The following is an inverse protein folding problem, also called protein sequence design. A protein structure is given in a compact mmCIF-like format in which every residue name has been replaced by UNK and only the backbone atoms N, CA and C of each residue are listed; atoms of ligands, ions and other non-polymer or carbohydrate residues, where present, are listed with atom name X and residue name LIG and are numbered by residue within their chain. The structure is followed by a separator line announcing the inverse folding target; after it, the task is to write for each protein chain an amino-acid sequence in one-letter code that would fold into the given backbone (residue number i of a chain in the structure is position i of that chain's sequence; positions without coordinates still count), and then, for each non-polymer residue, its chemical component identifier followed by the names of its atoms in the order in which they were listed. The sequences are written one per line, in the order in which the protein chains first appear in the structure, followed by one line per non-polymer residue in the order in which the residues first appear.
data_IF_054749864738
#
_entry.id   IF_054749864738
#
_cell.length_a   1.000
_cell.length_b   1.000
_cell.length_c   1.000
_cell.angle_alpha   90.00
_cell.angle_beta   90.00
_cell.angle_gamma   90.00
#
_symmetry.space_group_name_H-M   'P 1'
#
loop_
_entity.id
_entity.type
_entity.pdbx_description
1 polymer ?
#
# COMPACT_ATOMS: atom_id res chain seq x y z
N UNK A 1 6.95 49.43 63.76
CA UNK A 1 7.02 48.27 62.67
C UNK A 1 6.24 48.60 61.40
N UNK A 2 6.86 48.12 60.42
CA UNK A 2 6.42 47.84 58.61
C UNK A 2 7.00 48.58 57.88
N UNK A 3 8.36 48.09 57.72
CA UNK A 3 9.11 48.64 56.48
C UNK A 3 9.76 47.54 55.68
N UNK A 4 9.06 46.40 55.65
CA UNK A 4 9.66 44.80 54.85
C UNK A 4 8.61 44.19 54.01
N UNK A 5 7.51 44.44 54.02
CA UNK A 5 6.15 43.84 53.11
C UNK A 5 7.04 44.31 51.40
N UNK A 6 7.42 45.12 50.92
CA UNK A 6 7.76 45.36 50.01
C UNK A 6 9.29 44.82 48.86
N UNK A 7 10.13 44.55 49.73
CA UNK A 7 10.81 43.50 49.75
C UNK A 7 10.54 41.71 49.64
N UNK A 8 10.46 41.74 50.87
CA UNK A 8 10.09 40.38 50.55
C UNK A 8 8.63 40.00 49.30
N UNK A 9 7.99 40.72 48.97
CA UNK A 9 7.36 40.17 48.02
C UNK A 9 7.83 40.46 46.80
N UNK A 10 8.99 41.67 46.65
CA UNK A 10 10.04 41.25 45.16
C UNK A 10 10.55 40.31 44.99
N UNK A 11 10.92 40.00 46.34
CA UNK A 11 12.11 38.43 46.48
C UNK A 11 11.30 37.16 46.37
N UNK A 12 10.13 37.16 46.78
CA UNK A 12 8.90 36.39 46.04
C UNK A 12 8.48 36.26 44.96
N UNK A 13 8.53 37.27 44.01
CA UNK A 13 8.31 37.56 42.36
C UNK A 13 9.60 37.04 42.01
N UNK A 14 10.55 37.37 42.26
CA UNK A 14 11.87 37.18 41.75
C UNK A 14 12.27 35.57 41.56
N UNK A 15 11.87 34.48 42.67
CA UNK A 15 11.59 33.40 42.95
C UNK A 15 10.98 32.99 42.21
N UNK A 16 9.72 33.08 42.20
CA UNK A 16 8.74 32.22 41.47
C UNK A 16 9.03 32.27 40.05
N UNK A 17 9.29 33.58 39.20
CA UNK A 17 9.95 33.95 38.18
C UNK A 17 10.82 32.83 37.94
N UNK A 18 11.87 33.02 38.10
CA UNK A 18 13.11 31.91 38.43
C UNK A 18 12.96 30.86 37.93
N UNK A 19 11.76 29.91 38.97
CA UNK A 19 11.48 28.84 39.06
C UNK A 19 11.05 28.40 37.55
N UNK A 20 9.90 29.29 37.07
CA UNK A 20 8.79 29.21 36.20
C UNK A 20 9.63 29.65 34.54
N UNK A 21 11.02 30.22 34.49
CA UNK A 21 12.14 30.12 33.58
C UNK A 21 12.86 29.16 33.65
N UNK A 22 13.16 28.18 34.72
CA UNK A 22 13.93 26.59 34.55
C UNK A 22 12.69 26.06 33.98
N UNK A 23 11.51 26.06 34.13
CA UNK A 23 10.23 24.90 33.72
C UNK A 23 10.16 25.55 32.57
N UNK A 24 10.55 26.66 31.25
CA UNK A 24 10.12 26.94 30.98
C UNK A 24 10.33 25.85 29.17
N UNK A 25 9.43 25.49 28.30
CA UNK A 25 9.93 24.38 27.03
C UNK A 25 11.02 25.47 26.18
N UNK A 26 11.61 24.54 25.47
CA UNK A 26 12.17 25.27 24.13
C UNK A 26 11.65 26.09 23.57
N UNK A 27 12.20 27.11 22.78
CA UNK A 27 11.23 27.97 21.58
C UNK A 27 11.17 26.69 20.20
N UNK A 28 12.12 26.03 20.07
CA UNK A 28 11.90 24.80 19.69
C UNK A 28 10.28 23.86 19.23
N UNK A 29 10.71 23.59 20.64
CA UNK A 29 9.15 22.48 21.30
C UNK A 29 7.97 23.20 21.08
N UNK A 30 7.87 24.50 21.23
CA UNK A 30 6.99 24.96 21.04
C UNK A 30 6.42 25.08 19.91
N UNK A 31 7.74 25.43 18.58
CA UNK A 31 7.08 25.53 17.14
C UNK A 31 7.16 24.47 16.74
N UNK A 32 7.23 22.94 17.31
CA UNK A 32 7.14 21.66 16.97
C UNK A 32 5.58 21.24 17.50
N UNK A 33 4.81 22.02 18.62
CA UNK A 33 3.65 21.75 18.86
C UNK A 33 2.84 23.08 18.22
N UNK A 34 3.21 23.21 17.57
CA UNK A 34 2.51 24.76 16.93
C UNK A 34 1.39 25.37 17.42
N UNK A 35 2.30 25.79 18.90
CA UNK A 35 1.63 27.03 19.69
C UNK A 35 2.52 28.06 19.16
N UNK A 36 4.02 28.56 18.62
CA UNK A 36 4.68 29.48 18.34
C UNK A 36 4.68 29.27 16.83
N UNK A 37 4.93 30.77 15.65
CA UNK A 37 5.18 30.81 14.32
C UNK A 37 6.86 29.75 14.51
N UNK A 38 6.71 29.78 13.04
CA UNK A 38 8.19 29.19 12.93
C UNK A 38 9.60 30.26 13.09
N UNK A 39 10.46 29.85 13.63
CA UNK A 39 11.90 30.89 14.25
C UNK A 39 12.36 31.41 13.00
N UNK A 40 12.44 30.32 11.42
CA UNK A 40 12.97 31.35 10.40
C UNK A 40 12.14 31.85 9.65
N UNK A 41 10.96 32.73 10.15
CA UNK A 41 10.22 33.27 9.38
C UNK A 41 10.07 34.28 10.29
N UNK A 42 9.71 35.83 9.50
CA UNK A 42 8.98 37.27 10.44
C UNK A 42 7.99 36.75 11.20
N UNK A 43 7.91 37.05 11.85
CA UNK A 43 6.80 37.36 13.07
C UNK A 43 5.50 37.87 12.25
N UNK A 44 6.24 39.27 11.86
CA UNK A 44 5.04 40.23 11.34
C UNK A 44 3.98 39.96 10.20
N UNK A 45 4.86 38.69 9.34
CA UNK A 45 4.01 38.35 7.87
C UNK A 45 3.45 36.64 8.48
N UNK A 46 3.70 36.10 9.51
CA UNK A 46 3.19 35.16 9.62
C UNK A 46 1.61 34.68 9.26
N UNK A 47 0.42 35.54 9.28
CA UNK A 47 -0.59 35.55 8.89
C UNK A 47 -0.86 34.85 7.29
N UNK A 48 -0.08 36.35 7.11
CA UNK A 48 0.18 36.41 5.15
C UNK A 48 0.52 34.99 4.68
N UNK A 49 1.80 34.52 5.04
CA UNK A 49 2.55 33.52 5.01
C UNK A 49 1.16 32.07 4.94
N UNK A 50 0.63 32.03 6.30
CA UNK A 50 -0.28 30.94 6.80
C UNK A 50 -1.58 30.79 5.30
N UNK A 51 -1.88 32.14 5.14
CA UNK A 51 -3.11 32.24 4.26
C UNK A 51 -2.39 32.03 2.72
N UNK A 52 -1.11 32.15 2.42
CA UNK A 52 -0.61 31.82 1.18
C UNK A 52 -0.41 30.62 0.96
N UNK A 53 0.25 29.65 2.24
CA UNK A 53 -0.17 28.62 2.27
C UNK A 53 -1.33 27.47 2.25
N UNK A 54 -2.06 28.07 2.42
CA UNK A 54 -3.64 27.40 2.52
C UNK A 54 -4.27 27.94 1.39
N UNK A 55 -3.80 28.71 0.70
CA UNK A 55 -4.72 29.00 -0.83
C UNK A 55 -3.98 27.98 -1.86
N UNK A 56 -2.74 27.70 -1.37
CA UNK A 56 -2.11 26.89 -2.49
C UNK A 56 -2.44 25.45 -2.45
N UNK A 57 -2.57 25.20 -0.85
CA UNK A 57 -2.84 24.01 -0.38
C UNK A 57 -4.52 23.90 -1.39
N UNK A 58 -5.66 24.83 -1.22
CA UNK A 58 -7.00 24.57 -1.44
C UNK A 58 -6.66 24.48 -3.24
N UNK A 59 -5.77 25.62 -3.70
CA UNK A 59 -5.77 25.53 -5.53
C UNK A 59 -5.23 23.99 -5.60
N UNK A 60 -4.11 23.31 -5.45
CA UNK A 60 -3.87 22.18 -5.11
C UNK A 60 -4.95 20.83 -5.35
N UNK A 61 -5.69 21.25 -4.43
CA UNK A 61 -6.99 20.26 -3.88
C UNK A 61 -7.71 20.25 -4.78
N UNK A 62 -8.54 21.65 -5.24
CA UNK A 62 -9.58 21.66 -6.31
C UNK A 62 -9.05 21.29 -7.74
N UNK A 63 -7.40 21.09 -7.96
CA UNK A 63 -7.11 20.40 -9.07
C UNK A 63 -7.41 19.06 -8.89
N UNK A 64 -6.91 18.41 -8.04
CA UNK A 64 -6.94 16.65 -7.57
C UNK A 64 -8.31 16.18 -7.43
N UNK A 65 -9.05 17.24 -6.89
CA UNK A 65 -10.43 17.11 -6.97
C UNK A 65 -11.40 16.33 -7.96
N UNK A 66 -10.96 17.82 -9.30
CA UNK A 66 -11.47 17.74 -11.10
C UNK A 66 -10.91 16.32 -10.97
N UNK A 67 -9.55 16.22 -11.39
CA UNK A 67 -8.48 14.74 -11.88
C UNK A 67 -8.85 13.67 -11.22
N UNK A 68 -9.98 13.41 -9.98
CA UNK A 68 -10.04 12.09 -9.00
C UNK A 68 -10.29 10.89 -9.98
N UNK A 69 -9.58 9.99 -9.74
CA UNK A 69 -9.98 8.86 -10.95
C UNK A 69 -11.18 8.03 -10.39
N UNK A 70 -11.93 7.52 -11.29
CA UNK A 70 -12.73 6.55 -10.92
C UNK A 70 -12.64 5.65 -10.15
N UNK A 71 -13.37 4.80 -9.05
CA UNK A 71 -12.86 3.35 -8.42
C UNK A 71 -12.72 2.44 -9.93
N UNK A 72 -13.55 1.97 -11.18
CA UNK A 72 -13.27 1.42 -11.79
C UNK A 72 -11.71 1.75 -12.74
N UNK A 73 -11.39 2.66 -12.60
CA UNK A 73 -9.94 2.65 -13.35
C UNK A 73 -8.24 2.50 -11.99
N UNK A 74 -9.38 2.11 -11.08
CA UNK A 74 -8.32 1.62 -9.66
C UNK A 74 -8.00 0.52 -9.75
N UNK A 75 -9.40 0.15 -10.24
CA UNK A 75 -9.68 -1.72 -10.37
C UNK A 75 -8.71 -1.96 -11.38
N UNK A 76 -8.81 -1.39 -12.86
CA UNK A 76 -8.53 -1.99 -14.12
C UNK A 76 -7.03 -1.33 -14.06
N UNK A 77 -6.14 -0.71 -13.55
CA UNK A 77 -5.26 -0.42 -13.07
C UNK A 77 -4.22 -1.66 -11.75
N UNK A 78 -4.98 -1.99 -11.28
CA UNK A 78 -4.92 -3.10 -10.32
C UNK A 78 -4.23 -2.68 -8.61
N UNK A 79 -4.76 -0.97 -8.72
CA UNK A 79 -4.44 -0.35 -7.20
C UNK A 79 -5.73 -0.77 -6.63
N UNK A 80 -6.90 -1.41 -6.83
CA UNK A 80 -8.01 -1.24 -5.62
C UNK A 80 -8.19 -2.79 -6.21
N UNK A 81 -8.80 -3.77 -5.66
CA UNK A 81 -9.61 -5.10 -5.55
C UNK A 81 -11.11 -4.81 -6.60
N UNK A 82 -10.85 -5.73 -7.54
CA UNK A 82 -12.04 -6.20 -7.96
C UNK A 82 -13.54 -7.15 -7.28
N UNK A 83 -13.88 -5.96 -6.27
CA UNK A 83 -14.58 -6.66 -4.92
C UNK A 83 -15.54 -6.03 -4.51
N UNK A 84 -17.24 -6.28 -3.72
CA UNK A 84 -18.12 -5.61 -3.40
C UNK A 84 -17.93 -5.87 -1.89
N UNK A 85 -17.28 -6.85 -1.30
CA UNK A 85 -17.17 -6.37 -0.21
C UNK A 85 -16.46 -5.26 0.67
N UNK A 86 -16.97 -5.26 1.90
CA UNK A 86 -16.46 -4.17 3.05
C UNK A 86 -15.12 -3.64 3.28
N UNK A 87 -14.39 -2.61 3.04
CA UNK A 87 -13.34 -2.53 3.41
C UNK A 87 -12.31 -3.41 4.06
N UNK A 88 -12.68 -4.03 5.38
CA UNK A 88 -11.77 -4.56 6.39
C UNK A 88 -11.90 -5.88 6.20
N UNK A 89 -12.93 -6.49 5.41
CA UNK A 89 -12.37 -7.55 4.57
C UNK A 89 -11.82 -7.63 3.30
N UNK A 90 -11.62 -7.09 2.41
CA UNK A 90 -10.91 -7.39 1.38
C UNK A 90 -9.38 -8.07 1.37
N UNK A 91 -8.67 -7.38 2.02
CA UNK A 91 -7.51 -7.97 2.41
C UNK A 91 -7.42 -9.55 3.12
N UNK A 92 -8.55 -10.30 3.60
CA UNK A 92 -8.79 -11.48 4.12
C UNK A 92 -9.47 -12.53 3.05
N UNK A 93 -9.63 -11.83 2.21
CA UNK A 93 -10.54 -12.40 0.95
C UNK A 93 -9.32 -12.57 0.01
N UNK A 94 -9.19 -11.54 -0.18
CA UNK A 94 -7.81 -11.69 -1.79
C UNK A 94 -6.62 -13.01 -0.99
N UNK A 95 -6.59 -13.39 0.41
CA UNK A 95 -5.77 -14.41 0.57
C UNK A 95 -6.28 -15.64 0.67
N UNK A 96 -7.32 -15.36 0.71
CA UNK A 96 -8.16 -16.73 0.84
C UNK A 96 -8.52 -17.07 -0.34
N UNK A 97 -8.40 -16.14 -1.49
CA UNK A 97 -8.54 -16.30 -2.93
C UNK A 97 -7.44 -16.55 -3.65
N UNK A 98 -5.81 -16.60 -3.17
CA UNK A 98 -4.76 -16.95 -3.38
C UNK A 98 -4.68 -18.28 -3.14
N UNK A 99 -4.79 -18.88 -1.99
CA UNK A 99 -4.88 -19.94 -1.74
C UNK A 99 -5.45 -21.06 -2.23
N UNK A 100 -7.19 -20.63 -2.29
CA UNK A 100 -7.69 -21.67 -2.88
C UNK A 100 -7.28 -21.75 -4.34
N UNK A 101 -6.83 -20.69 -5.29
CA UNK A 101 -6.11 -20.65 -6.46
C UNK A 101 -4.82 -21.52 -6.27
N UNK A 102 -3.62 -21.61 -5.80
CA UNK A 102 -2.97 -22.31 -5.44
C UNK A 102 -3.11 -23.72 -4.81
N UNK A 103 -3.83 -24.35 -4.30
CA UNK A 103 -4.44 -25.47 -3.58
C UNK A 103 -5.39 -25.72 -5.61
N UNK A 104 -6.10 -25.40 -5.97
CA UNK A 104 -6.82 -26.20 -7.56
C UNK A 104 -5.35 -26.03 -8.11
N UNK A 105 -4.47 -24.76 -8.20
CA UNK A 105 -3.53 -25.41 -9.76
C UNK A 105 -2.83 -26.91 -8.82
N UNK A 106 -2.05 -26.47 -8.02
CA UNK A 106 -1.60 -27.71 -7.10
C UNK A 106 -2.31 -28.90 -7.67
N UNK A 107 -3.51 -29.19 -7.36
CA UNK A 107 -4.33 -30.51 -7.83
C UNK A 107 -4.34 -30.53 -9.53
N UNK A 108 -4.69 -29.55 -10.26
CA UNK A 108 -3.76 -29.79 -11.87
C UNK A 108 -3.11 -30.30 -12.52
N UNK A 109 -1.97 -29.18 -11.76
CA UNK A 109 -0.95 -29.55 -11.80
C UNK A 109 0.01 -31.40 -11.92
N UNK A 110 -0.58 -31.59 -10.48
CA UNK A 110 -0.62 -33.11 -10.04
C UNK A 110 -1.13 -34.60 -10.88
N UNK A 111 -1.86 -33.60 -11.70
CA UNK A 111 -2.55 -34.83 -12.81
C UNK A 111 -2.20 -34.13 -14.57
N UNK A 112 -0.61 -33.91 -14.44
CA UNK A 112 -0.59 -32.96 -15.84
C UNK A 112 -0.27 -34.59 -16.70
N UNK A 113 -1.09 -34.61 -18.03
CA UNK A 113 -0.64 -35.26 -18.66
C UNK A 113 0.52 -35.94 -19.18
N UNK A 114 1.20 -37.10 -19.42
CA UNK A 114 2.75 -37.03 -19.79
C UNK A 114 2.69 -36.71 -21.16
N UNK A 115 3.86 -36.84 -21.77
CA UNK A 115 4.35 -36.46 -23.20
C UNK A 115 3.62 -37.19 -24.14
N UNK A 116 3.91 -38.59 -23.74
CA UNK A 116 3.14 -39.51 -24.22
C UNK A 116 1.65 -39.41 -24.66
N UNK A 117 0.96 -39.30 -23.42
CA UNK A 117 -0.66 -38.78 -23.91
C UNK A 117 -0.94 -37.76 -24.77
N UNK A 118 -0.05 -37.00 -25.07
CA UNK A 118 -0.29 -35.94 -25.84
C UNK A 118 0.20 -35.96 -27.21
N UNK A 119 1.44 -37.13 -27.55
CA UNK A 119 1.14 -37.48 -28.88
C UNK A 119 -0.17 -38.22 -29.49
N UNK A 120 -0.61 -39.12 -28.11
CA UNK A 120 -2.13 -40.10 -28.68
C UNK A 120 -2.70 -39.22 -28.82
N UNK A 121 -2.79 -37.80 -28.47
CA UNK A 121 -3.99 -36.96 -28.37
C UNK A 121 -3.94 -36.17 -29.62
N UNK A 122 -2.85 -36.30 -30.22
CA UNK A 122 -2.49 -36.05 -31.88
C UNK A 122 -1.93 -34.36 -31.21
N UNK A 123 -1.53 -33.99 -30.43
CA UNK A 123 -1.37 -32.72 -29.92
C UNK A 123 0.21 -32.08 -30.23
N UNK A 124 0.79 -33.24 -29.85
CA UNK A 124 2.14 -33.37 -30.35
C UNK A 124 2.73 -33.78 -31.78
N UNK A 125 3.35 -33.17 -32.64
CA UNK A 125 3.51 -33.74 -34.26
C UNK A 125 4.81 -35.15 -33.77
N UNK A 126 4.74 -35.88 -34.14
CA UNK A 126 5.86 -37.57 -34.04
C UNK A 126 5.78 -37.60 -35.39
N UNK A 127 6.94 -38.26 -36.04
CA UNK A 127 7.18 -39.00 -37.84
C UNK A 127 6.44 -40.31 -37.19
N UNK A 128 5.72 -39.98 -38.45
CA UNK A 128 4.81 -41.23 -38.58
C UNK A 128 5.30 -43.16 -38.45
N UNK A 129 6.48 -42.77 -38.62
CA UNK A 129 7.24 -44.68 -38.78
C UNK A 129 7.37 -44.41 -36.87
N UNK A 130 7.57 -43.64 -36.16
CA UNK A 130 7.46 -44.01 -34.76
C UNK A 130 6.61 -43.90 -33.54
N UNK A 131 5.45 -42.93 -34.57
CA UNK A 131 3.65 -43.23 -34.44
C UNK A 131 3.25 -44.49 -34.19
N UNK A 132 3.68 -45.07 -34.99
CA UNK A 132 3.20 -46.76 -35.60
C UNK A 132 3.35 -47.34 -34.40
N UNK A 133 5.04 -47.04 -34.09
CA UNK A 133 5.47 -48.52 -32.74
C UNK A 133 5.41 -47.84 -31.46
N UNK A 134 4.96 -46.71 -31.75
CA UNK A 134 4.11 -46.39 -29.93
C UNK A 134 2.94 -46.40 -29.37
N UNK A 135 1.79 -46.34 -30.20
CA UNK A 135 0.54 -46.69 -30.26
C UNK A 135 0.15 -47.99 -30.27
N UNK A 136 1.11 -48.82 -30.91
CA UNK A 136 0.98 -49.99 -30.73
C UNK A 136 -0.45 -51.14 -32.13
N UNK A 137 -0.37 -50.23 -33.13
CA UNK A 137 -1.35 -50.35 -34.33
C UNK A 137 -0.09 -51.46 -35.09
N UNK A 138 -0.15 -53.01 -34.59
CA UNK A 138 0.15 -54.00 -35.74
C UNK A 138 -0.14 -53.38 -37.41
N UNK A 139 0.96 -53.69 -37.47
CA UNK A 139 0.68 -53.50 -39.35
C UNK A 139 -0.20 -55.00 -39.83
N UNK A 140 -0.89 -55.49 -39.83
CA UNK A 140 -1.76 -56.33 -40.35
C UNK A 140 -0.81 -57.95 -40.97
N UNK A 141 -0.52 -58.22 -40.43
CA UNK A 141 0.38 -59.17 -41.20
C UNK A 141 -0.36 -59.34 -42.45
N UNK A 142 0.85 -59.29 -44.00
CA UNK A 142 0.43 -59.40 -44.60
C UNK A 142 0.28 -61.14 -45.20
N UNK A 143 -1.19 -61.85 -45.69
CA UNK A 143 -1.86 -62.91 -46.06
C UNK A 143 -0.50 -63.72 -46.40
N UNK A 144 0.20 -63.82 -47.19
CA UNK A 144 1.51 -64.68 -47.26
C UNK A 144 2.45 -65.84 -46.02
N UNK A 145 2.35 -65.10 -45.17
CA UNK A 145 3.07 -65.95 -44.13
C UNK A 145 2.46 -67.38 -43.77
N UNK A 146 2.17 -68.19 -44.62
CA UNK A 146 1.34 -69.47 -44.32
C UNK A 146 1.63 -70.33 -45.85
#
# INVERSE_FOLDING_TARGET
MTLLEPEMLMMAVQSVLQLKLQQRRTREELVSQGIMPPLKSPAAFHEQRRSLERARTEDYLKRKIRSRPERSELVRMHILEETSAEPSLQAKQLKLKRARLADDLNEKIAQRPGPMELVEKNILPVESSLKEAIIGEEPGRPAWTR
#
